data_IF_786461157846
#
_entry.id   IF_786461157846
#
_cell.length_a   1.000
_cell.length_b   1.000
_cell.length_c   1.000
_cell.angle_alpha   90.00
_cell.angle_beta   90.00
_cell.angle_gamma   90.00
#
_symmetry.space_group_name_H-M   'P 1'
#
loop_
_entity.id
_entity.type
_entity.pdbx_description
1 polymer ?
#
# COMPACT_ATOMS: atom_id res chain seq x y z
N UNK A 1 -20.83 -5.74 22.32
CA UNK A 1 -19.92 -6.14 21.40
C UNK A 1 -19.44 -4.78 20.99
N UNK A 2 -18.19 -4.59 21.10
CA UNK A 2 -17.59 -3.13 20.58
C UNK A 2 -18.23 -2.91 19.20
N UNK A 3 -18.46 -1.57 18.55
CA UNK A 3 -18.72 -1.36 17.27
C UNK A 3 -17.06 -1.62 16.74
N UNK A 4 -16.92 -2.28 15.49
CA UNK A 4 -15.39 -1.82 14.59
C UNK A 4 -15.51 -1.18 13.73
N UNK A 5 -14.71 0.04 13.66
CA UNK A 5 -14.07 1.31 13.13
C UNK A 5 -13.21 1.51 12.49
N UNK A 6 -12.98 2.15 11.36
CA UNK A 6 -11.74 2.64 10.89
C UNK A 6 -10.95 3.45 11.94
N UNK A 7 -9.67 3.28 12.26
CA UNK A 7 -8.87 4.30 12.71
C UNK A 7 -7.66 5.08 12.01
N UNK A 8 -7.55 4.56 11.14
CA UNK A 8 -6.30 5.61 10.80
C UNK A 8 -6.81 4.45 9.48
N UNK A 9 -6.69 5.61 8.10
CA UNK A 9 -6.42 5.46 6.76
C UNK A 9 -5.04 6.22 6.32
N UNK A 10 -4.74 5.44 5.32
CA UNK A 10 -2.98 5.58 4.67
C UNK A 10 -3.19 4.89 2.87
N UNK A 11 -2.15 6.36 2.87
CA UNK A 11 -1.67 6.41 0.93
C UNK A 11 -0.69 6.45 1.09
N UNK A 12 -0.18 5.82 -0.04
CA UNK A 12 1.39 6.00 -0.68
C UNK A 12 1.77 5.89 -1.48
N UNK A 13 1.27 7.43 -2.19
CA UNK A 13 1.49 8.00 -3.76
C UNK A 13 2.91 7.12 -4.55
N UNK A 14 4.15 7.52 -4.09
CA UNK A 14 4.68 6.75 -4.75
C UNK A 14 5.34 5.20 -4.16
N UNK A 15 5.00 4.30 -4.86
CA UNK A 15 5.87 2.58 -4.24
C UNK A 15 6.97 2.89 -3.79
N UNK A 16 7.07 2.53 -2.45
CA UNK A 16 7.95 2.00 -1.76
C UNK A 16 8.43 3.56 -1.01
N UNK A 17 8.10 4.50 -0.92
CA UNK A 17 8.18 5.68 0.11
C UNK A 17 7.89 5.80 1.03
N UNK A 18 7.70 6.29 2.13
CA UNK A 18 7.23 6.72 3.68
C UNK A 18 5.47 7.27 2.85
N UNK A 19 4.64 6.44 3.91
CA UNK A 19 2.66 6.43 3.61
C UNK A 19 2.13 7.79 4.27
N UNK A 20 1.41 8.73 4.20
CA UNK A 20 0.61 9.49 4.48
C UNK A 20 -0.50 9.10 4.92
N UNK A 21 -0.54 9.90 6.51
CA UNK A 21 -2.02 9.14 7.21
C UNK A 21 -2.60 10.28 6.66
N UNK A 22 -4.30 10.31 6.70
CA UNK A 22 -5.05 10.75 6.04
C UNK A 22 -6.73 10.42 7.05
N UNK A 23 -7.62 11.63 6.82
CA UNK A 23 -8.62 11.49 7.60
C UNK A 23 -9.42 10.97 6.93
N UNK A 24 -9.09 11.70 5.35
CA UNK A 24 -10.52 11.16 4.81
C UNK A 24 -9.80 10.42 3.19
N UNK A 25 -10.43 9.43 2.52
CA UNK A 25 -9.89 9.33 0.77
C UNK A 25 -10.99 8.68 0.09
N UNK A 26 -10.83 9.23 -0.87
CA UNK A 26 -11.62 8.70 -2.01
C UNK A 26 -11.27 7.43 -2.46
N UNK A 27 -12.19 6.67 -2.40
CA UNK A 27 -12.24 4.92 -3.29
C UNK A 27 -12.52 5.01 -4.61
N UNK A 28 -11.18 4.94 -5.34
CA UNK A 28 -11.68 4.91 -7.07
C UNK A 28 -11.01 3.15 -7.58
N UNK A 29 -10.87 2.96 -8.77
CA UNK A 29 -11.30 1.52 -9.07
C UNK A 29 -9.70 0.67 -8.80
N UNK A 30 -9.08 1.60 -8.44
CA UNK A 30 -7.96 0.94 -8.36
C UNK A 30 -7.25 0.92 -6.47
N UNK A 31 -8.12 1.09 -5.82
CA UNK A 31 -8.16 1.56 -4.57
C UNK A 31 -8.36 3.19 -4.05
N UNK A 32 -7.50 3.42 -2.89
CA UNK A 32 -7.53 4.37 -2.74
C UNK A 32 -6.81 5.39 -3.64
N UNK A 33 -7.61 6.57 -3.82
CA UNK A 33 -7.16 7.64 -4.73
C UNK A 33 -5.39 8.02 -4.32
N UNK A 34 -4.51 8.25 -5.65
CA UNK A 34 -3.60 8.25 -5.23
C UNK A 34 -2.49 7.31 -4.68
N UNK A 35 -3.06 6.53 -4.32
CA UNK A 35 -2.74 5.01 -3.71
C UNK A 35 -1.31 4.52 -4.94
N UNK A 36 0.05 4.47 -4.98
CA UNK A 36 0.54 3.68 -5.31
C UNK A 36 0.47 3.95 -6.85
N UNK A 37 0.33 5.33 -7.22
CA UNK A 37 0.18 5.33 -8.88
C UNK A 37 1.07 5.95 -9.84
N UNK A 38 2.87 6.42 -8.65
CA UNK A 38 3.70 6.35 -8.83
C UNK A 38 4.75 5.17 -8.56
N UNK A 39 5.86 5.16 -9.26
CA UNK A 39 6.87 4.20 -8.93
C UNK A 39 8.16 4.43 -9.23
N UNK A 40 9.31 4.26 -8.60
CA UNK A 40 10.50 4.39 -9.24
C UNK A 40 11.11 3.00 -10.18
N UNK A 41 11.95 3.41 -11.39
CA UNK A 41 12.25 2.06 -11.59
C UNK A 41 13.20 1.90 -12.27
N UNK A 42 14.64 1.27 -12.38
CA UNK A 42 15.93 1.03 -12.89
C UNK A 42 16.03 0.89 -14.54
N UNK A 43 17.50 1.05 -14.63
CA UNK A 43 17.38 1.23 -16.13
C UNK A 43 16.73 0.17 -17.20
N UNK A 44 16.61 -0.82 -16.49
CA UNK A 44 15.59 -2.19 -16.97
C UNK A 44 14.10 -1.87 -17.05
N UNK A 45 13.65 -0.95 -16.85
CA UNK A 45 12.47 -0.61 -16.12
C UNK A 45 11.53 -1.21 -15.26
N UNK A 46 12.13 -1.94 -14.40
CA UNK A 46 12.37 -3.15 -13.45
C UNK A 46 11.80 -2.00 -11.68
N UNK A 47 10.75 -2.26 -11.57
CA UNK A 47 10.50 -1.79 -9.69
C UNK A 47 11.60 -1.53 -9.06
N UNK A 48 11.75 -0.22 -8.51
CA UNK A 48 12.51 -0.16 -7.50
C UNK A 48 12.08 -0.30 -5.61
N UNK A 49 12.07 -0.88 -4.78
CA UNK A 49 11.90 -0.99 -3.67
C UNK A 49 12.80 -1.06 -2.32
N UNK A 50 11.90 -1.19 -1.13
CA UNK A 50 12.85 -0.75 0.16
C UNK A 50 13.64 -1.93 0.11
N UNK A 51 13.34 -3.11 -0.34
CA UNK A 51 14.08 -4.56 -0.33
C UNK A 51 15.69 -4.02 -1.18
N UNK A 52 15.89 -3.61 -1.81
CA UNK A 52 17.16 -3.12 -2.21
C UNK A 52 17.58 -1.65 -2.29
N UNK A 53 16.90 -0.56 -1.69
CA UNK A 53 16.67 0.67 -1.38
C UNK A 53 16.24 0.99 0.06
N UNK A 54 16.60 0.51 1.26
CA UNK A 54 15.66 0.43 2.22
C UNK A 54 15.71 2.43 2.87
N UNK A 55 16.47 2.87 2.66
CA UNK A 55 16.41 4.32 2.96
C UNK A 55 15.68 5.21 2.16
N UNK A 56 14.61 4.29 0.98
CA UNK A 56 13.52 4.90 0.29
C UNK A 56 12.12 5.37 1.75
N UNK A 57 12.32 4.56 2.83
CA UNK A 57 11.73 4.82 4.34
C UNK A 57 11.36 6.41 4.21
N UNK A 58 12.68 6.93 4.27
CA UNK A 58 13.20 7.82 4.72
C UNK A 58 12.44 8.98 3.72
N UNK A 59 12.53 9.38 2.93
CA UNK A 59 11.39 9.81 1.93
C UNK A 59 9.96 10.31 2.13
N UNK A 60 9.66 11.44 2.58
CA UNK A 60 8.09 11.97 3.00
C UNK A 60 7.54 12.44 2.02
N UNK A 61 6.32 12.18 1.95
CA UNK A 61 5.18 12.70 0.54
C UNK A 61 4.11 13.60 1.48
N UNK A 62 3.65 14.48 1.28
CA UNK A 62 2.67 15.58 0.93
C UNK A 62 2.16 15.81 0.09
N UNK A 63 0.45 15.51 0.46
CA UNK A 63 -0.65 15.84 -1.15
C UNK A 63 -0.46 16.93 -1.08
N UNK A 64 -0.70 17.96 -2.05
CA UNK A 64 -0.94 19.56 -2.21
C UNK A 64 -2.13 19.61 -3.34
N UNK A 65 -2.65 21.10 -3.70
CA UNK A 65 -3.44 21.07 -4.85
C UNK A 65 -2.64 21.01 -5.91
N UNK A 66 -1.35 21.54 -6.09
CA UNK A 66 -0.28 20.96 -7.60
C UNK A 66 -0.22 19.91 -7.58
N UNK A 67 0.42 19.28 -6.40
CA UNK A 67 1.00 17.57 -6.75
C UNK A 67 1.71 17.47 -5.55
N UNK A 68 2.68 16.10 -5.72
CA UNK A 68 3.14 15.63 -4.48
C UNK A 68 4.60 16.56 -4.18
N UNK A 69 4.40 16.58 -2.96
CA UNK A 69 5.45 17.73 -2.53
C UNK A 69 6.34 16.13 -1.71
N UNK A 70 7.65 16.04 -2.13
CA UNK A 70 8.68 15.02 -1.69
C UNK A 70 9.90 15.70 -1.00
N UNK A 71 10.06 15.09 0.68
CA UNK A 71 11.47 15.63 1.74
C UNK A 71 12.31 14.57 1.34
N UNK A 72 13.44 14.49 1.68
CA UNK A 72 14.41 13.43 2.20
C UNK A 72 15.51 13.72 2.73
N UNK A 73 16.21 13.48 3.91
CA UNK A 73 17.34 13.91 4.52
C UNK A 73 18.83 14.68 2.93
N UNK A 74 18.75 15.56 3.53
CA UNK A 74 19.69 16.28 3.10
C UNK A 74 19.72 17.34 1.35
N UNK A 75 18.51 16.42 1.32
CA UNK A 75 17.95 16.69 -0.37
C UNK A 75 16.51 18.61 -0.11
N UNK A 76 17.18 19.03 -1.49
CA UNK A 76 15.99 19.83 -1.68
C UNK A 76 14.66 19.41 -1.88
N UNK A 77 13.46 20.54 -0.97
CA UNK A 77 12.04 19.72 -1.67
C UNK A 77 11.81 19.65 -3.19
N UNK A 78 11.18 18.61 -3.31
CA UNK A 78 10.78 18.17 -4.70
C UNK A 78 9.23 18.46 -4.73
N UNK A 79 9.11 19.09 -5.80
CA UNK A 79 7.30 19.24 -6.19
C UNK A 79 7.02 18.42 -7.23
N UNK A 80 6.75 17.16 -7.35
CA UNK A 80 5.70 16.36 -8.48
C UNK A 80 4.35 16.56 -9.00
N UNK A 81 4.48 17.62 -9.96
CA UNK A 81 3.04 17.62 -10.16
C UNK A 81 1.98 16.73 -10.76
N UNK A 82 0.89 16.77 -9.92
CA UNK A 82 -0.16 16.27 -10.93
C UNK A 82 -0.41 15.74 -11.85
N UNK A 83 -0.68 14.67 -12.60
CA UNK A 83 -0.94 14.72 -14.22
C UNK A 83 -2.46 14.98 -14.58
N UNK A 84 -1.88 16.00 -15.21
CA UNK A 84 -3.63 16.99 -15.35
C UNK A 84 -3.75 16.31 -17.26
N UNK A 85 -4.08 17.49 -17.96
CA UNK A 85 -4.79 17.34 -19.40
C UNK A 85 -3.41 17.20 -20.23
N UNK A 86 -2.06 17.63 -19.76
CA UNK A 86 -0.90 17.77 -20.09
C UNK A 86 0.00 16.66 -20.51
N UNK A 87 -0.84 15.67 -19.99
CA UNK A 87 -0.24 14.15 -19.77
C UNK A 87 0.16 13.82 -20.99
N UNK A 88 -0.53 13.92 -22.67
CA UNK A 88 0.19 13.62 -23.86
C UNK A 88 1.22 13.93 -23.82
N UNK A 89 2.02 15.05 -22.90
CA UNK A 89 3.65 15.65 -23.00
C UNK A 89 4.65 14.62 -22.72
N UNK A 90 4.16 13.56 -21.48
CA UNK A 90 5.00 12.45 -21.17
C UNK A 90 4.68 11.36 -21.95
N UNK A 91 6.45 10.50 -22.29
CA UNK A 91 6.91 9.59 -22.55
C UNK A 91 6.15 8.43 -22.38
N UNK A 92 5.43 7.84 -22.96
CA UNK A 92 5.32 6.23 -22.69
C UNK A 92 5.95 5.18 -22.54
N UNK A 93 6.22 4.76 -21.60
CA UNK A 93 7.23 3.99 -21.28
C UNK A 93 6.40 2.08 -21.00
N UNK A 94 7.41 1.55 -20.96
CA UNK A 94 6.97 -0.59 -20.58
C UNK A 94 7.75 -0.77 -19.26
N UNK A 95 7.09 -0.61 -18.29
CA UNK A 95 7.58 -0.87 -17.17
C UNK A 95 7.34 -2.58 -16.60
N UNK A 96 8.19 -2.92 -15.51
CA UNK A 96 7.95 -4.28 -15.23
C UNK A 96 7.69 -3.90 -13.84
N UNK A 97 6.86 -4.16 -13.43
CA UNK A 97 6.10 -4.46 -12.00
C UNK A 97 5.61 -5.97 -11.22
N UNK A 98 6.47 -6.58 -10.46
CA UNK A 98 6.52 -8.24 -10.75
C UNK A 98 6.39 -8.96 -11.90
N UNK A 99 5.85 -9.76 -11.95
CA UNK A 99 5.67 -10.12 -13.23
C UNK A 99 5.04 -9.43 -14.42
N UNK A 100 3.89 -8.45 -14.13
CA UNK A 100 3.27 -7.69 -14.92
C UNK A 100 3.75 -6.77 -15.85
N UNK A 101 3.93 -6.49 -16.69
CA UNK A 101 4.26 -5.79 -17.91
C UNK A 101 3.38 -4.67 -18.33
N UNK A 102 3.80 -3.30 -18.31
CA UNK A 102 2.40 -2.06 -17.78
C UNK A 102 3.08 -0.92 -18.52
N UNK A 103 2.51 -0.25 -19.41
CA UNK A 103 2.52 0.55 -20.08
C UNK A 103 2.15 2.06 -19.15
N UNK A 104 3.18 3.15 -19.07
CA UNK A 104 2.90 3.90 -18.19
C UNK A 104 3.72 5.11 -18.82
N UNK A 105 3.92 6.34 -17.91
CA UNK A 105 4.30 7.56 -18.62
C UNK A 105 5.42 8.17 -17.57
N UNK A 106 6.65 8.37 -18.30
CA UNK A 106 7.88 8.95 -17.44
C UNK A 106 7.31 10.44 -17.42
N UNK A 107 7.68 10.70 -15.99
CA UNK A 107 7.63 12.28 -15.68
C UNK A 107 8.19 13.39 -16.55
N UNK A 108 9.48 13.39 -16.11
CA UNK A 108 11.04 14.38 -16.73
C UNK A 108 12.42 13.76 -15.59
N UNK A 109 13.40 14.38 -16.46
CA UNK A 109 14.50 14.21 -16.24
C UNK A 109 14.97 14.59 -15.05
N UNK A 110 14.38 15.56 -15.06
CA UNK A 110 14.53 16.93 -13.38
C UNK A 110 14.46 16.05 -12.07
N UNK A 111 13.15 15.44 -11.86
CA UNK A 111 12.48 14.55 -10.96
C UNK A 111 13.37 13.48 -10.88
N UNK A 112 13.70 12.50 -12.29
CA UNK A 112 14.25 11.52 -12.03
C UNK A 112 15.86 11.85 -11.19
N UNK A 113 16.70 12.96 -11.98
CA UNK A 113 17.75 13.22 -11.35
C UNK A 113 17.74 13.30 -9.60
N UNK A 114 16.82 13.90 -9.22
CA UNK A 114 16.44 13.89 -7.61
C UNK A 114 16.31 12.53 -6.91
N UNK A 115 15.71 11.98 -7.25
CA UNK A 115 15.74 10.33 -7.06
C UNK A 115 17.18 9.61 -7.26
N UNK A 116 17.76 10.09 -8.26
CA UNK A 116 19.21 8.94 -8.78
C UNK A 116 20.02 9.78 -7.64
N UNK A 117 19.90 11.05 -7.21
CA UNK A 117 20.94 11.70 -6.14
C UNK A 117 20.70 10.95 -4.91
N UNK A 118 19.59 11.10 -4.27
CA UNK A 118 19.24 10.50 -3.67
C UNK A 118 19.77 8.83 -3.10
N UNK A 119 19.30 8.32 -3.86
CA UNK A 119 19.92 6.72 -4.40
C UNK A 119 21.04 6.37 -4.12
N UNK A 120 22.10 7.27 -4.94
CA UNK A 120 23.27 6.79 -4.83
C UNK A 120 23.03 6.04 -6.43
N UNK A 121 22.28 6.22 -7.76
CA UNK A 121 21.25 4.95 -8.51
C UNK A 121 21.01 5.69 -9.27
N UNK A 122 21.19 5.19 -10.49
CA UNK A 122 20.17 5.88 -11.84
C UNK A 122 18.72 5.10 -11.57
N UNK A 123 17.62 5.82 -11.61
CA UNK A 123 16.46 5.81 -11.82
C UNK A 123 15.26 6.61 -12.45
N UNK A 124 14.14 6.17 -12.49
CA UNK A 124 13.30 7.16 -13.38
C UNK A 124 12.41 6.97 -12.47
N UNK A 125 11.08 8.00 -12.39
CA UNK A 125 10.12 8.09 -12.06
C UNK A 125 8.81 8.01 -13.05
N UNK A 126 8.16 6.98 -12.96
CA UNK A 126 6.98 7.00 -13.68
C UNK A 126 5.27 7.16 -13.25
N UNK A 127 4.59 7.27 -14.16
CA UNK A 127 3.08 7.13 -13.17
C UNK A 127 2.03 6.38 -14.27
N UNK A 128 1.48 5.11 -13.60
CA UNK A 128 -0.25 4.77 -14.40
C UNK A 128 -1.42 5.42 -14.57
N UNK A 129 -1.60 5.92 -15.95
CA UNK A 129 -2.48 6.74 -16.36
C UNK A 129 -3.54 5.89 -16.33
N UNK A 130 -4.72 6.76 -16.64
CA UNK A 130 -6.34 6.30 -16.08
C UNK A 130 -6.62 5.11 -16.96
N UNK A 131 -5.60 4.99 -18.26
CA UNK A 131 -6.26 3.80 -19.30
C UNK A 131 -5.26 2.98 -19.11
N UNK A 132 -4.31 2.69 -18.44
CA UNK A 132 -3.23 1.90 -17.89
C UNK A 132 -4.32 0.50 -17.00
N UNK A 133 -4.10 -0.53 -17.23
CA UNK A 133 -4.73 -1.68 -16.61
C UNK A 133 -3.68 -2.72 -16.25
N UNK A 134 -3.79 -3.42 -15.11
CA UNK A 134 -3.09 -3.82 -14.30
C UNK A 134 -3.94 -4.63 -13.30
N UNK A 135 -4.02 -5.99 -13.84
CA UNK A 135 -5.48 -6.83 -13.31
C UNK A 135 -4.76 -7.10 -11.89
N UNK A 136 -6.01 -7.57 -11.06
CA UNK A 136 -5.38 -8.39 -9.96
C UNK A 136 -5.40 -9.82 -10.31
N UNK A 137 -4.74 -10.70 -9.73
CA UNK A 137 -5.24 -11.99 -9.82
C UNK A 137 -6.12 -12.69 -9.92
N UNK A 138 -6.33 -13.37 -11.32
CA UNK A 138 -7.90 -13.79 -11.24
C UNK A 138 -8.28 -14.96 -10.85
N UNK A 139 -7.04 -15.32 -9.77
CA UNK A 139 -7.49 -16.66 -8.70
C UNK A 139 -8.80 -15.82 -7.43
N UNK A 140 -8.64 -14.86 -7.34
CA UNK A 140 -9.30 -14.21 -6.52
C UNK A 140 -10.18 -12.78 -7.30
N UNK A 141 -9.86 -12.13 -7.85
CA UNK A 141 -10.46 -11.18 -8.75
C UNK A 141 -11.50 -11.66 -9.91
N UNK A 142 -12.70 -11.52 -9.94
CA UNK A 142 -13.77 -12.32 -10.82
C UNK A 142 -14.14 -11.53 -11.63
N UNK A 143 -14.27 -9.72 -11.53
CA UNK A 143 -14.68 -9.01 -12.23
C UNK A 143 -14.50 -7.75 -12.89
N UNK A 144 -12.97 -8.26 -13.37
CA UNK A 144 -11.73 -7.76 -14.08
C UNK A 144 -11.29 -6.22 -13.05
N UNK A 145 -11.15 -6.82 -11.70
CA UNK A 145 -11.30 -5.79 -10.70
C UNK A 145 -9.30 -5.14 -10.71
N UNK A 146 -9.03 -4.32 -10.99
CA UNK A 146 -7.42 -3.56 -11.12
C UNK A 146 -6.59 -3.30 -10.09
N UNK A 147 -5.45 -3.17 -10.03
CA UNK A 147 -4.94 -2.45 -8.71
C UNK A 147 -3.55 -1.61 -9.44
N UNK A 148 -3.13 -0.49 -8.84
CA UNK A 148 -2.11 0.48 -8.78
C UNK A 148 -0.88 -0.53 -8.82
N UNK A 149 0.62 0.10 -9.01
CA UNK A 149 1.88 -0.30 -8.39
C UNK A 149 1.77 -1.22 -7.13
N UNK A 150 0.55 -1.13 -6.31
CA UNK A 150 0.55 -2.16 -4.90
C UNK A 150 1.06 -3.37 -5.40
N UNK A 151 1.13 -4.29 -4.39
CA UNK A 151 1.61 -5.38 -4.63
C UNK A 151 0.78 -6.63 -5.62
N UNK A 152 -0.79 -6.04 -5.47
CA UNK A 152 -1.04 -7.31 -6.20
C UNK A 152 -2.50 -7.22 -5.75
N UNK A 153 -2.39 -6.37 -4.83
CA UNK A 153 -4.63 -6.04 -4.41
C UNK A 153 -4.72 -4.07 -4.35
N UNK A 154 -5.95 -3.75 -4.45
CA UNK A 154 -6.20 -2.41 -4.32
C UNK A 154 -6.10 -1.93 -2.97
N UNK A 155 -6.11 -2.44 -1.77
CA UNK A 155 -6.31 -2.14 -0.41
C UNK A 155 -5.82 -3.11 0.13
N UNK A 156 -5.58 -2.85 1.39
CA UNK A 156 -4.79 -3.98 2.67
C UNK A 156 -5.29 -3.53 3.70
N UNK A 157 -6.29 -4.10 4.44
CA UNK A 157 -6.71 -3.82 6.30
C UNK A 157 -5.99 -4.53 7.54
N UNK A 158 -5.58 -3.87 7.90
CA UNK A 158 -4.82 -4.77 9.60
C UNK A 158 -5.61 -4.41 10.81
N UNK A 159 -6.14 -5.02 11.84
CA UNK A 159 -7.05 -4.56 12.93
C UNK A 159 -5.54 -3.93 13.87
N UNK A 160 -5.51 -2.79 14.35
CA UNK A 160 -4.72 -2.27 15.57
C UNK A 160 -4.23 -3.56 16.81
N UNK A 161 -5.51 -4.31 17.43
CA UNK A 161 -5.68 -5.27 18.40
C UNK A 161 -4.37 -6.71 17.99
N UNK A 162 -4.39 -6.37 16.44
CA UNK A 162 -3.35 -7.35 15.45
C UNK A 162 -1.85 -7.36 16.01
N UNK A 163 -2.11 -6.01 15.88
CA UNK A 163 -0.60 -5.04 15.78
C UNK A 163 -0.06 -5.11 17.52
N UNK A 164 -0.66 -4.62 18.66
CA UNK A 164 -0.87 -4.63 19.91
C UNK A 164 -0.06 -5.78 20.40
N UNK A 165 -1.20 -7.19 19.84
CA UNK A 165 -0.57 -7.94 20.34
C UNK A 165 0.74 -9.07 19.78
N UNK A 166 1.51 -8.18 18.37
CA UNK A 166 2.18 -8.85 17.93
C UNK A 166 3.46 -7.79 18.61
N UNK A 167 3.33 -6.82 19.07
CA UNK A 167 4.16 -6.01 19.78
C UNK A 167 4.60 -6.34 21.25
N UNK A 168 3.71 -7.14 22.06
CA UNK A 168 3.29 -7.96 23.09
C UNK A 168 4.81 -8.90 22.69
N UNK A 169 4.79 -9.99 21.72
CA UNK A 169 5.61 -10.92 21.15
C UNK A 169 7.11 -10.28 20.97
N UNK A 170 7.68 -9.10 20.97
CA UNK A 170 8.86 -9.10 19.96
C UNK A 170 9.53 -7.75 21.30
N UNK A 171 10.83 -7.35 21.26
CA UNK A 171 11.55 -6.71 22.42
C UNK A 171 11.53 -5.41 21.84
N UNK A 172 10.70 -4.82 20.22
CA UNK A 172 10.81 -3.70 19.82
C UNK A 172 9.57 -3.36 19.21
N UNK A 173 9.58 -1.70 19.30
CA UNK A 173 8.18 -1.33 19.05
C UNK A 173 8.02 -1.23 17.53
N UNK A 174 6.83 -1.78 16.87
CA UNK A 174 5.88 -2.24 15.38
C UNK A 174 5.47 -1.30 15.19
N UNK A 175 5.53 -0.42 14.38
CA UNK A 175 4.47 0.97 14.18
C UNK A 175 4.09 0.15 12.99
N UNK A 176 2.65 0.87 12.76
CA UNK A 176 1.08 0.21 11.64
C UNK A 176 2.29 0.41 10.19
N UNK A 177 2.47 1.52 9.70
CA UNK A 177 3.28 1.85 8.47
C UNK A 177 4.41 0.81 8.26
N UNK A 178 4.93 -0.30 9.17
CA UNK A 178 5.73 -1.36 8.61
C UNK A 178 5.22 -1.44 8.08
N UNK A 179 3.76 -1.83 8.05
CA UNK A 179 3.19 -3.17 7.31
C UNK A 179 2.38 -2.53 5.87
N UNK A 180 2.56 -1.01 6.09
CA UNK A 180 1.42 -0.25 4.58
C UNK A 180 0.60 -0.71 4.94
N UNK A 181 -0.49 -0.72 5.30
CA UNK A 181 -2.00 -0.76 4.85
C UNK A 181 -2.69 0.44 4.57
N UNK A 182 -3.72 0.23 4.26
CA UNK A 182 -4.61 1.46 3.67
C UNK A 182 -5.27 1.58 4.37
N UNK A 183 -6.21 0.73 5.41
CA UNK A 183 -7.19 0.63 6.17
C UNK A 183 -6.81 0.16 7.43
N UNK A 184 -6.86 0.60 8.85
CA UNK A 184 -6.49 0.25 9.84
C UNK A 184 -7.88 0.39 10.79
N UNK A 185 -8.35 -0.60 11.26
CA UNK A 185 -9.67 -0.81 11.65
C UNK A 185 -9.43 -1.30 13.63
N UNK A 186 -9.90 -0.76 14.35
CA UNK A 186 -10.09 -0.93 15.77
C UNK A 186 -11.53 -1.90 16.35
N UNK A 187 -11.60 -1.80 17.37
CA UNK A 187 -12.43 -2.77 18.31
C UNK A 187 -12.98 -4.24 17.72
N UNK A 188 -11.87 -5.03 16.99
CA UNK A 188 -11.84 -6.64 16.77
C UNK A 188 -10.83 -7.14 17.88
N UNK A 189 -11.16 -8.71 18.19
CA UNK A 189 -10.02 -9.25 18.83
C UNK A 189 -8.79 -9.34 17.82
N UNK A 190 -7.32 -9.92 18.56
CA UNK A 190 -6.28 -9.73 17.53
C UNK A 190 -6.72 -10.84 16.49
N UNK A 191 -6.04 -10.38 15.42
CA UNK A 191 -6.16 -10.95 14.23
C UNK A 191 -7.73 -11.09 13.01
N UNK A 192 -8.60 -10.70 14.44
CA UNK A 192 -10.02 -10.52 13.93
C UNK A 192 -10.40 -9.68 11.84
N UNK A 193 -9.54 -9.54 11.66
CA UNK A 193 -9.20 -9.36 10.23
C UNK A 193 -9.05 -10.21 9.34
N UNK A 194 -8.81 -11.73 10.13
CA UNK A 194 -8.63 -12.91 9.36
C UNK A 194 -10.09 -13.51 9.14
N UNK A 195 -11.20 -12.87 9.57
CA UNK A 195 -12.50 -13.60 10.12
C UNK A 195 -13.02 -12.65 9.23
N UNK A 196 -12.50 -11.34 8.60
CA UNK A 196 -13.31 -10.72 7.73
C UNK A 196 -13.76 -11.25 6.30
N UNK A 197 -14.88 -11.25 5.75
CA UNK A 197 -14.90 -11.72 4.42
C UNK A 197 -15.64 -10.96 3.36
N UNK A 198 -17.15 -10.70 3.48
CA UNK A 198 -17.88 -9.82 2.62
C UNK A 198 -18.36 -9.08 4.14
N UNK A 199 -17.93 -7.69 3.92
CA UNK A 199 -18.06 -6.23 4.58
C UNK A 199 -18.43 -4.94 4.40
N UNK A 200 -19.38 -4.08 4.58
CA UNK A 200 -19.27 -3.02 4.38
C UNK A 200 -18.74 -1.68 5.06
N UNK A 201 -18.07 -0.75 4.69
CA UNK A 201 -17.56 0.46 5.54
C UNK A 201 -17.95 1.51 4.55
N UNK A 202 -19.19 2.60 5.20
CA UNK A 202 -20.08 3.47 4.86
C UNK A 202 -20.76 3.25 4.02
N UNK A 203 -21.37 2.32 3.84
CA UNK A 203 -22.05 1.44 2.70
C UNK A 203 -21.55 0.64 1.30
N UNK A 204 -20.21 1.00 1.33
CA UNK A 204 -18.98 0.66 0.39
C UNK A 204 -18.91 -0.82 0.54
N UNK A 205 -19.05 -2.19 -0.52
CA UNK A 205 -18.92 -3.45 -0.46
C UNK A 205 -17.11 -3.61 -0.27
N UNK A 206 -16.91 -4.41 0.53
CA UNK A 206 -15.24 -4.97 0.21
C UNK A 206 -15.37 -6.20 0.98
N UNK A 207 -14.40 -7.10 0.19
CA UNK A 207 -13.94 -8.15 0.15
C UNK A 207 -12.90 -8.23 0.69
N UNK A 208 -12.96 -9.39 1.53
CA UNK A 208 -11.68 -10.07 2.26
C UNK A 208 -10.71 -11.20 1.37
N UNK A 209 -9.82 -11.07 0.27
CA UNK A 209 -9.98 -12.38 -0.35
C UNK A 209 -8.51 -12.94 -0.52
N UNK A 210 -7.90 -12.57 0.35
CA UNK A 210 -6.37 -13.25 0.63
C UNK A 210 -5.49 -12.64 1.62
N UNK A 211 -4.81 -13.50 2.65
CA UNK A 211 -4.39 -13.16 3.73
C UNK A 211 -2.84 -12.63 2.94
N UNK A 212 -2.36 -11.43 3.52
CA UNK A 212 -1.35 -10.96 3.19
C UNK A 212 0.11 -11.41 3.58
N UNK A 213 0.65 -12.13 2.36
CA UNK A 213 1.57 -12.67 2.75
C UNK A 213 3.40 -11.44 3.23
N UNK A 214 3.96 -11.21 4.44
CA UNK A 214 4.95 -10.07 4.09
C UNK A 214 6.30 -10.81 3.98
N UNK A 215 6.46 -10.02 3.19
CA UNK A 215 8.31 -10.29 2.94
C UNK A 215 9.24 -9.10 3.73
N UNK A 216 10.62 -8.96 3.44
CA UNK A 216 11.64 -8.14 3.99
C UNK A 216 11.29 -7.21 4.21
N UNK A 217 10.75 -6.35 3.28
CA UNK A 217 10.31 -4.81 3.53
C UNK A 217 10.05 -4.52 5.16
N UNK A 218 9.38 -5.48 5.67
CA UNK A 218 8.36 -5.20 7.26
C UNK A 218 9.45 -5.26 8.31
N UNK A 219 10.64 -5.48 7.78
CA UNK A 219 12.35 -5.90 8.52
C UNK A 219 12.67 -3.88 8.41
N UNK A 220 12.51 -3.21 7.55
CA UNK A 220 12.89 -1.48 7.12
C UNK A 220 12.12 -1.21 8.23
N UNK A 221 13.47 -0.57 8.96
CA UNK A 221 12.61 1.16 10.18
C UNK A 221 12.59 1.55 9.27
N UNK A 222 10.98 2.44 9.56
CA UNK A 222 10.57 3.49 8.33
C UNK A 222 10.99 4.80 8.95
N UNK A 223 11.57 5.02 10.35
CA UNK A 223 11.96 5.94 10.87
C UNK A 223 13.43 6.35 10.22
N UNK A 224 14.48 5.31 10.11
CA UNK A 224 15.70 4.84 10.16
C UNK A 224 16.68 4.57 8.87
N UNK A 225 15.55 3.96 7.79
CA UNK A 225 15.48 3.54 6.44
C UNK A 225 16.51 2.16 6.79
N UNK A 226 16.82 1.69 7.68
CA UNK A 226 17.46 -0.10 8.63
C UNK A 226 16.94 -0.72 8.16
N UNK A 227 17.47 -2.13 7.85
CA UNK A 227 17.31 -3.15 8.42
C UNK A 227 17.53 -3.72 9.69
N UNK A 228 17.31 -3.36 10.94
CA UNK A 228 17.95 -3.55 12.51
C UNK A 228 17.55 -4.70 12.81
N UNK A 229 16.55 -5.74 12.33
CA UNK A 229 16.55 -6.76 12.83
C UNK A 229 16.04 -7.77 11.61
N UNK A 230 15.43 -9.13 12.47
CA UNK A 230 15.09 -10.04 11.76
C UNK A 230 13.60 -9.73 11.65
N UNK A 231 12.70 -9.04 13.00
CA UNK A 231 11.69 -8.96 13.26
C UNK A 231 10.80 -7.50 12.41
N UNK A 232 9.31 -7.45 12.00
CA UNK A 232 8.44 -8.52 12.50
C UNK A 232 8.14 -10.35 11.70
N UNK A 233 9.16 -10.15 11.30
CA UNK A 233 9.32 -12.05 10.34
C UNK A 233 9.27 -12.63 11.02
N UNK A 234 10.19 -12.44 12.20
CA UNK A 234 11.01 -14.03 12.86
C UNK A 234 10.15 -14.34 14.06
N UNK A 235 9.28 -13.02 14.47
CA UNK A 235 7.96 -13.40 15.84
C UNK A 235 7.02 -13.88 14.86
N UNK A 236 6.77 -13.51 13.40
CA UNK A 236 5.39 -13.66 13.55
C UNK A 236 5.57 -15.25 12.64
N UNK A 237 6.61 -15.61 11.81
CA UNK A 237 6.92 -16.82 11.47
C UNK A 237 7.05 -18.31 12.76
N UNK A 238 6.79 -17.42 14.03
CA UNK A 238 6.61 -18.48 15.02
C UNK A 238 5.17 -19.45 15.27
N UNK A 239 3.80 -18.38 15.05
CA UNK A 239 2.37 -18.41 14.90
C UNK A 239 1.49 -17.76 13.85
N UNK A 240 2.18 -17.45 12.43
CA UNK A 240 1.52 -16.94 11.49
C UNK A 240 2.47 -17.25 10.09
N UNK A 241 3.02 -18.70 10.31
CA UNK A 241 3.65 -19.26 8.95
C UNK A 241 2.69 -20.12 8.50
N UNK A 242 2.06 -20.32 6.94
CA UNK A 242 1.68 -21.44 6.38
C UNK A 242 2.62 -21.56 4.88
N UNK A 243 2.93 -22.94 4.59
CA UNK A 243 3.87 -23.18 2.70
C UNK A 243 5.04 -21.96 2.88
N UNK A 244 5.58 -21.46 3.54
CA UNK A 244 6.76 -21.42 4.03
C UNK A 244 6.54 -19.56 3.58
N UNK A 245 5.35 -18.80 3.80
CA UNK A 245 4.95 -17.87 3.41
C UNK A 245 4.70 -17.43 5.38
N UNK A 246 4.53 -16.17 5.57
CA UNK A 246 4.02 -15.46 7.00
C UNK A 246 3.33 -14.43 6.67
N UNK A 247 2.10 -14.23 7.34
CA UNK A 247 1.03 -13.66 6.77
C UNK A 247 0.42 -12.39 8.10
N UNK A 248 -0.03 -11.10 7.73
CA UNK A 248 -0.51 -10.46 8.53
C UNK A 248 -1.34 -9.47 7.93
N UNK A 249 -2.67 -9.04 8.24
CA UNK A 249 -3.38 -8.50 7.49
C UNK A 249 -3.90 -9.19 6.30
N UNK A 250 -5.23 -8.42 5.97
CA UNK A 250 -5.65 -9.04 4.64
C UNK A 250 -5.99 -7.93 3.35
N UNK A 251 -5.70 -8.57 2.38
CA UNK A 251 -5.77 -8.00 1.09
C UNK A 251 -6.89 -7.66 0.88
N UNK A 252 -7.97 -6.75 0.26
CA UNK A 252 -9.10 -6.43 -0.07
C UNK A 252 -9.21 -6.10 -1.58
N UNK A 253 -10.86 -6.99 -2.00
CA UNK A 253 -10.81 -5.66 -3.21
C UNK A 253 -12.14 -5.49 -3.02
N UNK A 254 -12.84 -4.25 -3.53
CA UNK A 254 -14.11 -3.33 -3.34
C UNK A 254 -14.58 -3.06 -4.30
N UNK A 255 -16.17 -2.69 -4.61
CA UNK A 255 -17.05 -2.42 -5.07
C UNK A 255 -17.55 -1.07 -4.73
N UNK A 256 -17.20 -0.36 -6.34
CA UNK A 256 -17.90 0.94 -6.24
C UNK A 256 -19.29 1.09 -6.45
N UNK A 257 -20.15 1.95 -5.63
CA UNK A 257 -21.68 2.03 -6.09
C UNK A 257 -21.44 3.72 -6.30
N UNK A 258 -22.07 3.78 -7.44
CA UNK A 258 -22.43 4.93 -8.02
C UNK A 258 -23.13 5.67 -7.79
N UNK A 259 -24.06 4.85 -6.76
CA UNK A 259 -25.52 5.96 -5.74
C UNK A 259 -24.59 6.51 -4.37
N UNK A 260 -23.31 5.78 -4.09
CA UNK A 260 -23.27 6.11 -2.97
C UNK A 260 -21.84 6.89 -2.99
N UNK A 261 -21.61 7.91 -1.51
CA UNK A 261 -20.04 8.29 -1.47
C UNK A 261 -19.38 7.79 -1.13
N UNK A 262 -17.97 7.18 -2.34
CA UNK A 262 -17.27 6.42 -2.56
C UNK A 262 -16.13 6.58 -1.22
N UNK A 263 -16.20 7.50 -0.57
CA UNK A 263 -15.21 8.17 0.44
C UNK A 263 -15.25 7.13 2.16
N UNK A 264 -14.11 6.73 1.90
CA UNK A 264 -13.93 6.19 3.69
C UNK A 264 -13.15 7.80 4.32
N UNK A 265 -13.88 7.54 5.67
CA UNK A 265 -13.63 8.47 6.90
C UNK A 265 -12.97 8.25 7.97
N UNK A 266 -11.82 8.61 8.67
CA UNK A 266 -11.48 7.95 10.02
C UNK A 266 -12.82 8.03 11.14
N UNK A 267 -13.00 6.77 11.49
CA UNK A 267 -14.45 6.85 12.68
C UNK A 267 -15.84 5.95 11.65
N UNK A 268 -15.48 5.41 10.40
CA UNK A 268 -16.84 4.61 9.98
C UNK A 268 -16.67 2.92 10.20
N UNK A 269 -17.80 3.58 10.07
CA UNK A 269 -18.27 1.39 11.12
C UNK A 269 -18.34 0.35 9.92
N UNK A 270 -17.42 0.01 10.12
CA UNK A 270 -17.59 -1.83 9.64
C UNK A 270 -18.39 -2.77 9.94
N UNK A 271 -19.55 -2.61 8.99
CA UNK A 271 -20.13 -4.00 9.19
C UNK A 271 -20.03 -5.24 8.54
N UNK A 272 -19.85 -6.62 9.20
CA UNK A 272 -19.58 -7.69 8.42
C UNK A 272 -21.00 -8.09 8.09
N UNK A 273 -20.96 -8.63 7.04
CA UNK A 273 -21.93 -9.40 6.37
C UNK A 273 -21.97 -11.02 6.02
N UNK A 274 -20.95 -11.22 5.54
CA UNK A 274 -20.28 -12.54 5.55
C UNK A 274 -19.04 -12.82 6.71
N UNK A 275 -18.84 -13.34 7.14
CA UNK A 275 -17.83 -13.73 7.62
C UNK A 275 -17.07 -14.67 7.14
N UNK A 276 -15.35 -15.11 7.02
CA UNK A 276 -15.20 -16.26 6.55
C UNK A 276 -13.85 -17.02 7.72
N UNK A 277 -13.75 -18.00 7.63
CA UNK A 277 -12.55 -18.93 7.58
C UNK A 277 -11.21 -18.70 7.54
N UNK A 278 -10.77 -18.41 9.12
CA UNK A 278 -8.94 -17.72 8.77
C UNK A 278 -8.83 -18.64 8.20
N UNK A 279 -7.22 -18.33 7.73
CA UNK A 279 -6.38 -19.00 7.40
C UNK A 279 -5.37 -19.99 8.48
N UNK A 280 -5.98 -21.41 8.91
CA UNK A 280 -5.07 -22.18 9.87
C UNK A 280 -3.66 -22.51 9.42
N UNK A 281 -2.62 -21.56 10.65
CA UNK A 281 -1.17 -22.13 10.42
C UNK A 281 -1.03 -23.11 11.01
N UNK A 282 0.76 -23.32 10.41
CA UNK A 282 1.47 -24.87 10.80
C UNK A 282 2.42 -24.52 12.43
#
# INVERSE_FOLDING_TARGET
MTDIIVSQLWIYPIKSLKGISVDKAQLEKRGLRYDRRWMLVDDNNRFISQRLYPRLALIKQELSDFGISVRAPDMPVLIIPYPDAQIEMYEEVEVICWDDHIKVQHINTAIDNWFSEFLDADCQLVFMPEDSERLVDTDFAKNHEITSFSDGFPNLIICEESLQDLNSRVDIELTINRFRPNIVIKGCEPYGEDRLGHFQINGIDFYAVKPCSRCVVTTVNPETGVKESKEPLATLAKFRKKDRKVYFGQNLLHKLDLMVDNTLTVGDRLKILEPSAPLEFD
#
